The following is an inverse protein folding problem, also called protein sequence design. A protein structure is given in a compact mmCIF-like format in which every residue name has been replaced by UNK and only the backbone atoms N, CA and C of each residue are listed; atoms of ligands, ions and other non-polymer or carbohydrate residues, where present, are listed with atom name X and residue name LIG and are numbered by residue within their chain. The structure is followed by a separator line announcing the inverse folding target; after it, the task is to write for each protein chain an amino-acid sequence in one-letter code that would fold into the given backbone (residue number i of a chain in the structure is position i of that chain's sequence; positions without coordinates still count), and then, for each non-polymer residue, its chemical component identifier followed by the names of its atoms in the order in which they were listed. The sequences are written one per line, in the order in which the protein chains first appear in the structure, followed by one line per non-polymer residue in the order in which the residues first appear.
data_IF_771107690442
#
_entry.id   IF_771107690442
#
_cell.length_a   1.000
_cell.length_b   1.000
_cell.length_c   1.000
_cell.angle_alpha   90.00
_cell.angle_beta   90.00
_cell.angle_gamma   90.00
#
_symmetry.space_group_name_H-M   'P 1'
#
loop_
_entity.id
_entity.type
_entity.pdbx_description
1 polymer ?
#
# COMPACT_ATOMS: atom_id res chain seq x y z
N UNK A 1 -20.12 35.80 12.21
CA UNK A 1 -19.32 36.34 10.91
C UNK A 1 -18.12 36.07 11.23
N UNK A 2 -17.31 34.90 10.49
CA UNK A 2 -15.78 35.03 10.66
C UNK A 2 -15.34 35.83 9.11
N UNK A 3 -15.10 36.49 10.09
CA UNK A 3 -13.72 37.46 9.28
C UNK A 3 -12.55 37.04 9.47
N UNK A 4 -11.37 35.93 8.86
CA UNK A 4 -10.58 35.09 8.78
C UNK A 4 -10.15 34.45 8.13
N UNK A 5 -9.34 33.76 7.18
CA UNK A 5 -8.61 33.22 6.32
C UNK A 5 -9.00 31.67 6.73
N UNK A 6 -9.73 30.90 6.02
CA UNK A 6 -9.91 29.59 6.09
C UNK A 6 -8.29 28.95 6.64
N UNK A 7 -8.28 28.46 7.39
CA UNK A 7 -6.85 27.58 7.59
C UNK A 7 -7.14 26.23 7.12
N UNK A 8 -6.82 25.91 6.17
CA UNK A 8 -6.57 24.83 4.79
C UNK A 8 -5.51 24.14 5.66
N UNK A 9 -5.02 23.82 6.61
CA UNK A 9 -4.20 22.75 7.39
C UNK A 9 -4.71 21.52 7.53
N UNK A 10 -5.87 21.50 7.83
CA UNK A 10 -6.39 20.54 8.15
C UNK A 10 -7.02 19.45 6.91
N UNK A 11 -7.53 20.27 5.95
CA UNK A 11 -8.08 19.66 4.67
C UNK A 11 -6.18 19.00 4.15
N UNK A 12 -4.93 19.72 4.33
CA UNK A 12 -3.70 19.18 3.59
C UNK A 12 -3.35 17.82 4.56
N UNK A 13 -3.82 18.09 5.81
CA UNK A 13 -3.59 16.88 6.55
C UNK A 13 -4.34 15.82 6.18
N UNK A 14 -5.19 15.99 5.57
CA UNK A 14 -6.25 14.89 5.18
C UNK A 14 -6.06 14.14 3.82
N UNK A 15 -5.96 15.26 2.63
CA UNK A 15 -5.41 15.17 1.75
C UNK A 15 -4.23 14.34 1.34
N UNK A 16 -3.05 14.28 2.37
CA UNK A 16 -1.56 13.73 2.58
C UNK A 16 -2.15 11.86 3.46
N UNK A 17 -3.09 12.24 3.93
CA UNK A 17 -3.59 10.76 5.00
C UNK A 17 -4.40 9.62 3.39
N UNK A 18 -5.05 10.56 2.87
CA UNK A 18 -5.77 9.83 1.27
C UNK A 18 -4.90 9.27 0.72
N UNK A 19 -4.03 10.54 0.29
CA UNK A 19 -2.77 9.96 -0.50
C UNK A 19 -2.16 8.57 0.20
N UNK A 20 -1.76 8.48 0.91
CA UNK A 20 -1.55 7.11 1.84
C UNK A 20 -1.85 5.68 1.50
N UNK A 21 -3.30 5.92 1.71
CA UNK A 21 -4.36 5.24 2.07
C UNK A 21 -4.54 4.46 0.81
N UNK A 22 -4.64 5.76 -1.02
CA UNK A 22 -4.76 5.32 -1.96
C UNK A 22 -3.64 4.44 -2.23
N UNK A 23 -2.60 4.82 -2.03
CA UNK A 23 -0.75 3.88 -1.81
C UNK A 23 -1.41 2.39 -1.66
N UNK A 24 -1.63 2.26 -0.51
CA UNK A 24 -1.54 1.40 0.32
C UNK A 24 -3.01 0.49 -0.27
N UNK A 25 -3.95 0.63 -0.92
CA UNK A 25 -4.92 -0.03 -1.49
C UNK A 25 -4.26 -0.09 -2.95
N UNK A 26 -3.97 0.49 -3.43
CA UNK A 26 -3.26 0.37 -4.65
C UNK A 26 -2.43 -1.19 -4.78
N UNK A 27 -1.58 -0.99 -3.85
CA UNK A 27 -0.41 -2.13 -3.56
C UNK A 27 -1.30 -3.21 -3.02
N UNK A 28 -2.67 -3.61 -2.03
CA UNK A 28 -3.12 -4.45 -2.20
C UNK A 28 -3.99 -5.08 -3.13
N UNK A 29 -4.18 -4.32 -4.14
CA UNK A 29 -4.59 -4.88 -5.23
C UNK A 29 -4.20 -5.45 -6.41
N UNK A 30 -2.78 -4.55 -6.12
CA UNK A 30 -1.67 -5.76 -7.52
C UNK A 30 -1.62 -6.96 -6.46
N UNK A 31 -1.54 -7.58 -5.03
CA UNK A 31 -0.87 -8.62 -4.66
C UNK A 31 -2.22 -9.36 -4.86
N UNK A 32 -3.32 -8.91 -4.20
CA UNK A 32 -4.41 -9.60 -4.71
C UNK A 32 -4.59 -9.93 -5.74
N UNK A 33 -4.81 -9.58 -7.08
CA UNK A 33 -4.39 -9.89 -8.37
C UNK A 33 -3.42 -11.19 -8.70
N UNK A 34 -2.16 -10.55 -8.32
CA UNK A 34 -1.07 -11.88 -8.65
C UNK A 34 -1.60 -12.88 -7.84
N UNK A 35 -1.81 -12.94 -6.61
CA UNK A 35 -1.94 -14.26 -5.70
C UNK A 35 -3.49 -15.07 -6.23
N UNK A 36 -4.20 -14.16 -6.73
CA UNK A 36 -5.23 -15.39 -7.20
C UNK A 36 -4.49 -15.60 -8.48
N UNK A 37 -3.72 -15.37 -9.38
CA UNK A 37 -3.35 -15.80 -10.35
C UNK A 37 -2.14 -17.06 -10.49
N UNK A 38 -1.42 -16.85 -9.06
CA UNK A 38 -0.66 -18.00 -8.65
C UNK A 38 -1.17 -19.12 -8.37
N UNK A 39 -2.76 -19.14 -7.61
CA UNK A 39 -3.56 -20.09 -7.20
C UNK A 39 -4.10 -20.78 -8.38
N UNK A 40 -4.47 -20.15 -9.72
CA UNK A 40 -4.98 -20.40 -10.56
C UNK A 40 -4.12 -20.61 -11.56
N UNK A 41 -2.72 -21.04 -11.40
CA UNK A 41 -1.66 -21.53 -11.85
C UNK A 41 -1.38 -20.62 -13.31
N UNK A 42 -1.91 -19.57 -13.22
CA UNK A 42 -1.84 -18.35 -14.67
C UNK A 42 -0.29 -17.84 -14.89
N UNK A 43 0.23 -17.57 -13.17
CA UNK A 43 1.59 -17.56 -13.62
C UNK A 43 2.63 -17.88 -12.44
N UNK A 44 3.84 -18.53 -12.34
CA UNK A 44 4.39 -19.30 -11.50
C UNK A 44 4.59 -18.61 -9.87
N UNK A 45 4.56 -19.21 -9.26
CA UNK A 45 4.67 -18.93 -8.05
C UNK A 45 6.27 -18.11 -7.89
N UNK A 46 6.57 -17.02 -7.24
CA UNK A 46 7.68 -16.74 -6.49
C UNK A 46 8.26 -17.34 -6.10
N UNK A 47 9.41 -16.82 -5.77
CA UNK A 47 11.06 -17.00 -4.85
C UNK A 47 10.39 -16.88 -3.59
N UNK A 48 9.67 -15.42 -3.10
CA UNK A 48 9.62 -15.17 -2.42
C UNK A 48 8.22 -15.87 -1.00
N UNK A 49 7.86 -15.29 0.47
CA UNK A 49 7.04 -16.01 1.45
C UNK A 49 5.55 -16.41 0.82
N UNK A 50 4.85 -17.55 0.83
CA UNK A 50 3.92 -17.77 0.36
C UNK A 50 2.47 -17.13 1.36
N UNK A 51 1.88 -16.62 0.67
CA UNK A 51 0.25 -16.12 1.01
C UNK A 51 -0.39 -16.03 2.55
N UNK A 52 0.25 -17.56 2.98
CA UNK A 52 -0.51 -17.96 3.93
C UNK A 52 -1.38 -18.14 4.35
N UNK A 53 -2.25 -18.84 3.63
CA UNK A 53 -4.08 -19.28 3.43
C UNK A 53 -3.57 -20.02 4.99
N UNK A 54 -4.68 -20.37 5.61
CA UNK A 54 -5.13 -21.33 6.56
C UNK A 54 -5.90 -22.60 5.52
N UNK A 55 -5.17 -23.94 6.63
CA UNK A 55 -5.89 -24.80 5.48
C UNK A 55 -7.52 -24.96 5.42
N UNK A 56 -8.35 -24.29 6.38
CA UNK A 56 -9.74 -24.27 5.87
C UNK A 56 -10.49 -23.50 4.29
N UNK A 57 -9.53 -22.43 4.44
CA UNK A 57 -9.55 -21.59 3.11
C UNK A 57 -8.84 -22.60 1.88
N UNK A 58 -7.89 -23.45 2.39
CA UNK A 58 -7.64 -24.02 0.95
C UNK A 58 -8.32 -25.22 0.61
N UNK A 59 -8.62 -25.67 1.39
CA UNK A 59 -9.80 -26.63 1.69
C UNK A 59 -11.30 -26.27 0.89
N UNK A 60 -11.81 -25.17 1.20
CA UNK A 60 -13.07 -24.16 0.32
C UNK A 60 -12.64 -24.06 -1.12
N UNK A 61 -11.30 -23.90 -1.38
CA UNK A 61 -11.14 -23.41 -2.45
C UNK A 61 -11.07 -24.42 -3.52
N UNK A 62 -10.79 -25.89 -3.07
CA UNK A 62 -10.64 -26.78 -3.77
C UNK A 62 -11.82 -27.29 -3.67
N UNK A 63 -12.67 -27.51 -2.92
CA UNK A 63 -14.18 -28.12 -3.05
C UNK A 63 -14.65 -27.01 -4.16
N UNK A 64 -14.29 -25.63 -3.85
CA UNK A 64 -14.85 -24.81 -5.57
C UNK A 64 -14.94 -25.25 -6.57
N UNK A 65 -13.33 -25.70 -6.86
CA UNK A 65 -12.82 -26.23 -7.98
C UNK A 65 -13.38 -27.38 -8.39
N UNK A 66 -14.42 -27.77 -7.72
CA UNK A 66 -15.04 -28.75 -8.30
C UNK A 66 -16.09 -28.28 -9.06
N UNK A 67 -16.51 -27.35 -8.41
CA UNK A 67 -17.94 -26.64 -9.45
C UNK A 67 -17.29 -26.26 -10.54
N UNK A 68 -16.84 -25.27 -10.54
CA UNK A 68 -16.12 -24.62 -11.75
C UNK A 68 -14.77 -23.65 -11.93
N UNK A 69 -14.11 -23.31 -12.59
CA UNK A 69 -12.92 -22.75 -12.20
C UNK A 69 -13.65 -20.96 -12.25
N UNK A 70 -14.35 -20.43 -12.38
CA UNK A 70 -14.99 -18.82 -12.08
C UNK A 70 -15.48 -19.25 -9.84
N UNK A 71 -15.77 -20.01 -9.87
CA UNK A 71 -16.19 -20.54 -8.76
C UNK A 71 -15.05 -20.63 -7.25
N UNK A 72 -13.62 -21.73 -8.16
CA UNK A 72 -12.43 -21.45 -7.52
C UNK A 72 -12.00 -20.12 -7.22
N UNK A 73 -12.03 -19.37 -8.38
CA UNK A 73 -11.52 -17.96 -8.46
C UNK A 73 -12.00 -16.73 -7.38
N UNK A 74 -13.62 -16.96 -7.44
CA UNK A 74 -14.21 -16.18 -6.36
C UNK A 74 -14.20 -16.96 -5.36
N UNK A 75 -13.93 -17.70 -4.91
CA UNK A 75 -13.40 -17.91 -3.50
C UNK A 75 -12.17 -18.14 -3.06
N UNK A 76 -11.07 -18.00 -4.08
CA UNK A 76 -9.47 -17.80 -3.99
C UNK A 76 -9.27 -15.93 -3.48
N UNK A 77 -10.22 -15.29 -4.63
CA UNK A 77 -10.26 -14.13 -4.19
C UNK A 77 -10.82 -13.51 -2.74
N UNK A 78 -11.72 -14.31 -2.49
CA UNK A 78 -12.32 -13.99 -0.78
C UNK A 78 -11.30 -14.28 0.20
N UNK A 79 -10.57 -15.56 0.42
CA UNK A 79 -10.17 -15.84 1.11
C UNK A 79 -8.68 -14.79 1.08
N UNK A 80 -7.77 -14.63 -0.19
CA UNK A 80 -6.61 -14.14 -0.02
C UNK A 80 -7.28 -12.69 0.37
N UNK A 81 -8.27 -11.91 -0.11
CA UNK A 81 -8.55 -10.16 0.69
C UNK A 81 -8.66 -10.51 1.41
N UNK A 82 -9.42 -11.25 2.53
CA UNK A 82 -9.34 -11.39 3.92
C UNK A 82 -8.17 -11.67 4.50
N UNK A 83 -7.33 -12.46 4.20
CA UNK A 83 -5.64 -12.67 4.54
C UNK A 83 -5.30 -11.31 4.44
N UNK A 84 -5.33 -10.56 3.10
CA UNK A 84 -4.23 -9.71 2.90
C UNK A 84 -4.76 -8.43 3.88
N UNK A 85 -6.04 -8.23 4.23
CA UNK A 85 -6.56 -7.62 4.64
C UNK A 85 -6.12 -7.01 6.14
N UNK A 86 -5.22 -8.09 6.88
CA UNK A 86 -4.64 -7.59 8.07
C UNK A 86 -2.96 -7.21 7.85
N UNK A 87 -2.84 -6.97 6.83
CA UNK A 87 -1.41 -6.28 6.48
C UNK A 87 -1.49 -5.06 5.33
N UNK A 88 -0.57 -4.17 6.13
CA UNK A 88 -0.89 -2.57 5.60
C UNK A 88 0.71 -2.28 4.63
N UNK A 89 0.26 -1.87 3.35
CA UNK A 89 1.46 -1.76 2.24
C UNK A 89 1.35 -0.09 1.89
N UNK A 90 2.42 0.02 3.27
CA UNK A 90 2.69 1.64 2.72
C UNK A 90 3.92 2.48 3.22
N UNK A 91 4.83 1.43 4.14
CA UNK A 91 6.22 1.55 4.10
C UNK A 91 7.00 1.35 2.73
N UNK A 92 7.92 1.36 2.46
CA UNK A 92 8.78 1.14 1.43
C UNK A 92 9.19 -0.37 1.66
N UNK A 93 9.16 -0.70 3.10
CA UNK A 93 9.95 -2.60 3.11
C UNK A 93 8.58 -3.56 3.45
N UNK A 94 7.37 -2.66 3.51
CA UNK A 94 6.05 -3.38 3.51
C UNK A 94 5.76 -3.74 2.40
N UNK A 95 6.02 -2.88 1.85
CA UNK A 95 5.53 -2.97 0.06
C UNK A 95 6.67 -3.89 -0.68
N UNK A 96 7.74 -3.78 -0.45
CA UNK A 96 8.88 -4.73 -0.69
C UNK A 96 8.15 -6.41 -0.81
N UNK A 97 7.62 -6.47 0.57
CA UNK A 97 7.56 -7.60 1.33
C UNK A 97 5.96 -8.15 0.24
N UNK A 98 5.38 -7.38 0.04
CA UNK A 98 4.21 -7.87 -0.45
C UNK A 98 4.78 -8.14 -1.48
N UNK A 99 4.97 -7.40 -2.36
CA UNK A 99 5.08 -7.77 -3.78
C UNK A 99 6.44 -9.09 -4.45
N UNK A 100 7.14 -8.56 -3.46
CA UNK A 100 8.29 -10.24 -3.34
C UNK A 100 7.36 -11.39 -3.36
N UNK A 101 6.33 -11.68 -2.46
CA UNK A 101 5.42 -12.74 -1.89
C UNK A 101 4.87 -13.27 -3.54
N UNK A 102 4.26 -11.97 -4.69
CA UNK A 102 3.74 -12.58 -5.33
C UNK A 102 4.53 -12.27 -6.77
N UNK A 103 5.85 -12.36 -6.39
CA UNK A 103 6.97 -12.62 -7.63
C UNK A 103 7.38 -11.44 -8.17
N UNK A 104 7.47 -10.41 -7.49
CA UNK A 104 7.61 -9.12 -8.40
C UNK A 104 8.93 -8.43 -7.27
N UNK A 105 9.82 -9.22 -7.17
CA UNK A 105 11.27 -9.00 -6.96
C UNK A 105 12.01 -7.93 -6.90
N UNK A 106 12.80 -7.20 -6.00
CA UNK A 106 13.46 -5.98 -6.01
C UNK A 106 12.75 -4.93 -6.51
N UNK A 107 11.76 -4.78 -6.32
CA UNK A 107 10.90 -3.61 -7.23
C UNK A 107 11.59 -1.80 -7.08
N UNK A 108 11.69 -1.59 -6.13
CA UNK A 108 12.31 -0.41 -6.09
C UNK A 108 13.75 -0.36 -7.17
N UNK A 109 14.33 -1.24 -7.18
CA UNK A 109 15.18 -0.81 -7.83
C UNK A 109 15.19 -1.61 -9.42
N UNK A 110 14.03 -1.71 -9.68
CA UNK A 110 13.73 -2.07 -11.30
C UNK A 110 13.01 -0.77 -11.56
N UNK A 111 12.19 -0.33 -10.65
CA UNK A 111 11.18 0.96 -10.88
C UNK A 111 12.42 2.00 -10.68
N UNK A 112 13.23 2.31 -9.88
CA UNK A 112 13.80 3.46 -10.26
C UNK A 112 15.66 3.01 -10.05
N UNK A 113 15.98 2.74 -11.10
CA UNK A 113 17.76 2.36 -11.64
C UNK A 113 18.45 3.05 -10.82
N UNK A 114 18.25 4.66 -10.71
CA UNK A 114 19.16 5.58 -10.28
C UNK A 114 18.71 6.46 -9.16
N UNK A 115 18.40 6.24 -7.51
CA UNK A 115 17.72 6.63 -6.96
C UNK A 115 16.99 6.00 -6.07
N UNK A 116 17.13 4.35 -6.34
CA UNK A 116 15.82 3.62 -5.19
C UNK A 116 16.13 3.54 -3.83
N UNK A 117 16.98 4.46 -3.21
CA UNK A 117 17.09 5.10 -1.66
C UNK A 117 16.80 6.37 -1.14
N UNK A 118 16.92 6.76 -2.36
CA UNK A 118 16.04 8.44 -2.30
C UNK A 118 14.94 8.26 -2.11
N UNK A 119 13.76 7.55 -3.04
CA UNK A 119 12.84 7.43 -3.19
C UNK A 119 12.13 6.91 -2.11
N UNK A 120 12.97 5.38 -1.48
CA UNK A 120 12.22 4.95 -0.16
C UNK A 120 12.02 5.60 0.92
N UNK A 121 13.55 6.55 1.22
CA UNK A 121 13.63 7.72 2.11
C UNK A 121 12.32 8.59 2.17
N UNK A 122 12.03 9.45 0.99
CA UNK A 122 11.12 10.28 0.30
C UNK A 122 10.05 9.63 1.01
N UNK A 123 9.64 8.29 0.35
CA UNK A 123 8.25 7.53 0.98
C UNK A 123 7.94 7.42 2.28
N UNK A 124 9.17 6.87 2.86
CA UNK A 124 8.78 6.59 4.06
C UNK A 124 8.56 7.83 5.26
N UNK A 125 9.44 9.12 4.57
CA UNK A 125 8.96 10.84 5.96
C UNK A 125 7.69 10.85 5.52
N UNK A 126 6.74 10.57 4.05
CA UNK A 126 5.25 10.66 3.96
C UNK A 126 5.16 9.62 4.85
N UNK A 127 4.75 8.67 4.86
CA UNK A 127 4.21 7.62 5.87
C UNK A 127 4.21 7.93 7.10
N UNK A 128 6.02 8.32 7.56
CA UNK A 128 5.94 8.72 8.92
C UNK A 128 4.72 9.80 9.48
N UNK A 129 4.66 11.21 8.41
CA UNK A 129 3.79 12.30 8.62
C UNK A 129 2.45 11.52 8.59
N UNK A 130 1.88 10.31 7.71
CA UNK A 130 0.66 9.94 7.80
C UNK A 130 0.24 9.77 9.38
N UNK A 131 1.32 8.78 9.68
CA UNK A 131 1.31 8.41 10.97
C UNK A 131 1.10 9.13 12.17
N UNK A 132 1.76 9.86 11.86
CA UNK A 132 1.84 11.05 13.19
C UNK A 132 0.34 11.96 13.10
N UNK A 133 -0.21 12.15 12.12
CA UNK A 133 -1.43 12.90 11.82
C UNK A 133 -2.45 11.50 12.34
N UNK A 134 -2.47 10.42 12.35
CA UNK A 134 -3.76 9.71 12.45
C UNK A 134 -3.50 9.17 13.93
N UNK A 135 -2.36 8.91 14.29
CA UNK A 135 -2.11 8.25 15.84
C UNK A 135 -2.03 9.29 16.64
N UNK A 136 -0.75 10.80 16.52
CA UNK A 136 -0.70 10.87 17.07
C UNK A 136 -1.23 12.74 17.49
N UNK A 137 -2.37 12.67 16.62
CA UNK A 137 -2.81 14.22 16.64
C UNK A 137 -1.72 15.11 15.79
N UNK A 138 -0.51 14.64 14.96
CA UNK A 138 -0.03 15.45 14.45
C UNK A 138 1.14 16.53 15.23
N UNK A 139 0.68 15.99 16.41
CA UNK A 139 1.80 16.79 17.54
C UNK A 139 2.97 17.14 17.01
N UNK A 140 3.68 18.54 16.99
CA UNK A 140 5.38 18.15 17.04
C UNK A 140 5.82 18.25 18.15
N UNK A 141 6.98 17.36 18.11
CA UNK A 141 7.49 16.54 19.20
C UNK A 141 8.70 17.86 19.50
N UNK A 142 9.01 18.53 18.79
CA UNK A 142 10.20 19.95 19.26
C UNK A 142 9.36 21.04 19.84
N UNK A 143 8.23 20.65 19.65
CA UNK A 143 6.98 22.02 20.92
C UNK A 143 5.90 21.24 21.23
N UNK A 144 5.86 20.78 22.70
CA UNK A 144 4.91 20.29 23.09
C UNK A 144 3.75 21.04 22.94
N UNK A 145 2.18 20.62 22.81
CA UNK A 145 1.16 21.39 22.76
C UNK A 145 0.43 21.76 21.22
N UNK A 146 1.68 21.99 20.24
CA UNK A 146 1.37 22.42 18.45
C UNK A 146 1.38 21.21 18.37
N UNK A 147 0.37 21.62 17.28
CA UNK A 147 0.78 20.98 15.97
C UNK A 147 1.76 20.72 15.15
N UNK A 148 2.31 19.70 14.36
CA UNK A 148 3.46 20.50 13.18
C UNK A 148 2.53 21.16 12.10
N UNK A 149 3.32 21.89 11.62
CA UNK A 149 2.59 22.93 10.52
C UNK A 149 2.65 22.31 9.13
N UNK A 150 1.67 22.40 8.58
CA UNK A 150 1.72 21.56 7.58
C UNK A 150 0.90 22.52 6.09
N UNK A 151 1.49 22.96 5.42
CA UNK A 151 1.37 23.69 3.85
C UNK A 151 0.69 23.02 3.09
N UNK A 152 0.01 23.73 2.09
CA UNK A 152 -0.12 23.16 0.41
C UNK A 152 0.79 22.47 -0.24
N UNK A 153 1.70 22.97 -0.16
CA UNK A 153 2.92 22.40 -0.66
C UNK A 153 3.65 21.27 -0.20
N UNK A 154 3.76 21.19 0.94
CA UNK A 154 3.60 20.00 1.53
C UNK A 154 2.88 18.56 1.28
N UNK A 155 1.43 19.15 1.50
CA UNK A 155 0.88 18.53 0.87
C UNK A 155 0.97 17.78 -0.88
N UNK A 156 1.10 18.66 -1.51
CA UNK A 156 0.92 18.18 -2.96
C UNK A 156 2.80 17.77 -3.22
N UNK A 157 3.40 17.81 -2.58
CA UNK A 157 5.02 17.35 -2.60
C UNK A 157 4.76 15.81 -1.98
N UNK A 158 3.82 15.50 -1.01
CA UNK A 158 3.66 14.45 -0.46
C UNK A 158 2.87 13.40 -1.42
N UNK A 159 1.88 14.11 -2.08
CA UNK A 159 1.04 13.42 -3.23
C UNK A 159 1.94 12.94 -4.18
N UNK A 160 2.57 13.76 -5.06
CA UNK A 160 3.59 13.76 -5.94
C UNK A 160 4.87 12.76 -5.72
N UNK A 161 5.19 12.18 -4.58
CA UNK A 161 6.10 11.58 -3.69
C UNK A 161 5.28 10.16 -4.10
N UNK A 162 3.95 10.01 -3.98
CA UNK A 162 2.97 8.90 -3.92
C UNK A 162 3.11 8.44 -5.10
N UNK A 163 2.26 9.46 -5.98
CA UNK A 163 1.98 9.11 -7.51
C UNK A 163 3.38 8.60 -8.26
N UNK A 164 4.58 9.34 -8.04
CA UNK A 164 5.61 8.85 -8.80
C UNK A 164 5.92 7.84 -8.39
N UNK A 165 5.83 6.92 -7.49
CA UNK A 165 6.12 5.64 -6.88
C UNK A 165 4.86 4.76 -7.57
N UNK A 166 3.74 5.09 -7.43
CA UNK A 166 2.81 4.26 -8.13
C UNK A 166 2.64 3.99 -9.54
N UNK A 167 3.19 4.96 -10.46
CA UNK A 167 3.41 5.57 -11.98
C UNK A 167 4.64 4.37 -12.21
N UNK A 168 5.58 4.36 -11.27
CA UNK A 168 7.02 3.82 -11.69
C UNK A 168 6.99 1.96 -10.86
N UNK A 169 6.27 1.64 -10.25
CA UNK A 169 5.63 0.80 -9.49
C UNK A 169 4.72 -0.22 -11.03
N UNK A 170 3.75 0.69 -11.11
CA UNK A 170 2.63 -0.19 -12.29
C UNK A 170 3.51 -0.31 -13.54
N UNK A 171 4.78 0.28 -14.27
CA UNK A 171 4.85 -0.24 -15.64
C UNK A 171 6.15 -1.70 -15.01
N UNK A 172 5.99 -2.14 -14.11
CA UNK A 172 6.22 -3.74 -13.64
C UNK A 172 5.04 -4.75 -13.23
N UNK A 173 4.08 -4.00 -13.04
CA UNK A 173 3.10 -5.27 -12.25
C UNK A 173 1.58 -5.84 -13.29
#
# INVERSE_FOLDING_TARGET
MTQGRIDGSDLYRSALVHAVAALDSYVHGIVLDRAVDILMTRIPSGNGSKVGLHFGAISQIFAAAASSSADMEITARTYVAERLGLETYQRPDDISSGLAMVGLNKIWSSAFPKGAGVIKTALGVVVSRRNRIVHECDLDPLNPGNVTPLTDVDSLEAIETVENVVTAIDAYC
#
